data_IF_917451938552
#
_entry.id   IF_917451938552
#
_cell.length_a   1.000
_cell.length_b   1.000
_cell.length_c   1.000
_cell.angle_alpha   90.00
_cell.angle_beta   90.00
_cell.angle_gamma   90.00
#
_symmetry.space_group_name_H-M   'P 1'
#
loop_
_entity.id
_entity.type
_entity.pdbx_description
1 polymer ?
#
# COMPACT_ATOMS: atom_id res chain seq x y z
N UNK A 1 1.36 5.16 -24.38
CA UNK A 1 1.36 5.99 -23.23
C UNK A 1 -0.91 6.35 -22.59
N UNK A 2 -0.62 4.99 -21.76
CA UNK A 2 -1.78 4.85 -21.21
C UNK A 2 -1.84 4.31 -19.48
N UNK A 3 -2.71 4.67 -18.46
CA UNK A 3 -2.75 4.62 -17.34
C UNK A 3 -2.56 3.12 -16.99
N UNK A 4 -2.00 3.28 -15.71
CA UNK A 4 -1.44 1.59 -15.41
C UNK A 4 -1.76 1.57 -13.72
N UNK A 5 -2.34 0.35 -13.82
CA UNK A 5 -2.47 -0.27 -11.90
C UNK A 5 -1.15 -0.94 -12.27
N UNK A 6 -0.38 -0.80 -11.00
CA UNK A 6 0.67 -1.17 -10.15
C UNK A 6 0.33 -2.11 -9.18
N UNK A 7 0.78 -3.40 -9.02
CA UNK A 7 0.65 -4.48 -7.44
C UNK A 7 1.55 -5.19 -7.77
N UNK A 8 2.39 -4.72 -6.28
CA UNK A 8 3.69 -5.61 -5.64
C UNK A 8 3.06 -6.64 -5.37
N UNK A 9 3.29 -7.66 -5.58
CA UNK A 9 2.60 -9.49 -5.17
C UNK A 9 2.84 -9.95 -3.80
N UNK A 10 3.79 -9.48 -3.28
CA UNK A 10 4.14 -9.61 -1.85
C UNK A 10 3.56 -9.34 -0.78
N UNK A 11 2.58 -8.13 -1.10
CA UNK A 11 1.61 -7.48 -0.11
C UNK A 11 0.44 -7.68 -0.53
N UNK A 12 -0.55 -8.77 0.07
CA UNK A 12 -1.82 -9.79 0.38
C UNK A 12 -2.84 -8.39 0.94
N UNK A 13 -3.90 -8.49 0.06
CA UNK A 13 -5.00 -7.49 0.41
C UNK A 13 -6.13 -8.71 1.26
N UNK A 14 -6.55 -8.13 2.87
CA UNK A 14 -7.33 -9.37 3.15
C UNK A 14 -8.65 -9.59 2.54
N UNK A 15 -9.13 -10.39 2.06
CA UNK A 15 -10.52 -10.39 1.64
C UNK A 15 -11.89 -10.87 2.52
N UNK A 16 -11.17 -11.18 3.65
CA UNK A 16 -12.21 -11.26 4.61
C UNK A 16 -12.58 -10.00 5.50
N UNK A 17 -11.51 -8.90 5.68
CA UNK A 17 -11.60 -6.96 6.33
C UNK A 17 -12.03 -6.38 5.34
N UNK A 18 -12.42 -6.60 3.60
CA UNK A 18 -12.72 -5.41 2.76
C UNK A 18 -13.53 -6.40 1.61
N UNK A 19 -14.71 -5.57 1.15
CA UNK A 19 -14.90 -6.45 -0.44
C UNK A 19 -14.09 -5.97 -1.52
N UNK A 20 -13.01 -6.69 -1.95
CA UNK A 20 -12.36 -5.81 -2.70
C UNK A 20 -13.04 -5.75 -4.11
N UNK A 21 -13.89 -6.28 -4.68
CA UNK A 21 -14.92 -6.23 -5.64
C UNK A 21 -15.75 -4.20 -5.33
N UNK A 22 -14.94 -4.04 -4.72
CA UNK A 22 -16.04 -2.60 -4.54
C UNK A 22 -14.92 -1.28 -3.81
N UNK A 23 -14.30 -2.04 -2.39
CA UNK A 23 -13.25 -1.30 -1.81
C UNK A 23 -11.74 -1.00 -2.42
N UNK A 24 -11.29 -0.71 -2.11
CA UNK A 24 -9.12 -1.02 -1.99
C UNK A 24 -9.27 -0.45 -3.61
N UNK A 25 -8.42 -1.39 -4.43
CA UNK A 25 -8.15 -1.19 -5.90
C UNK A 25 -9.40 -0.93 -6.83
N UNK A 26 -10.19 -1.76 -6.78
CA UNK A 26 -11.70 -1.33 -7.36
C UNK A 26 -12.03 0.35 -6.76
N UNK A 27 -12.25 0.78 -5.85
CA UNK A 27 -12.11 2.18 -5.91
C UNK A 27 -10.94 3.45 -5.96
N UNK A 28 -9.64 3.19 -6.04
CA UNK A 28 -8.88 3.56 -6.21
C UNK A 28 -9.35 3.97 -8.13
N UNK A 29 -9.50 2.90 -8.64
CA UNK A 29 -9.51 2.82 -10.24
C UNK A 29 -11.18 3.88 -10.26
N UNK A 30 -12.37 3.51 -9.85
CA UNK A 30 -12.80 4.71 -9.28
C UNK A 30 -12.83 6.21 -9.66
N UNK A 31 -11.66 6.22 -8.57
CA UNK A 31 -11.37 7.44 -8.28
C UNK A 31 -10.76 7.90 -9.25
N UNK A 32 -9.50 7.48 -9.78
CA UNK A 32 -8.67 7.35 -11.09
C UNK A 32 -9.74 8.12 -12.19
N UNK A 33 -10.97 7.28 -12.66
CA UNK A 33 -11.45 7.81 -13.73
C UNK A 33 -12.90 8.37 -13.61
N UNK A 34 -12.60 9.42 -12.19
CA UNK A 34 -13.64 10.43 -12.26
C UNK A 34 -12.45 11.54 -12.04
N UNK A 35 -11.55 11.55 -11.77
CA UNK A 35 -10.78 12.97 -11.24
C UNK A 35 -9.58 13.03 -12.04
N UNK A 36 -9.05 12.14 -12.62
CA UNK A 36 -7.48 12.02 -13.22
C UNK A 36 -6.38 11.83 -12.85
N UNK A 37 -6.82 11.88 -11.08
CA UNK A 37 -5.57 11.84 -10.14
C UNK A 37 -5.10 10.59 -9.78
N UNK A 38 -3.70 10.31 -9.93
CA UNK A 38 -3.60 8.95 -9.76
C UNK A 38 -3.39 8.83 -8.27
N UNK A 39 -3.56 7.63 -8.42
CA UNK A 39 -4.30 6.81 -6.50
C UNK A 39 -2.93 6.38 -6.37
N UNK A 40 -2.65 6.28 -5.22
CA UNK A 40 -1.54 5.44 -3.93
C UNK A 40 -2.14 4.92 -2.74
N UNK A 41 -2.31 3.29 -2.37
CA UNK A 41 -2.27 2.77 -1.52
C UNK A 41 -1.67 3.02 -0.26
N UNK A 42 -2.30 3.50 0.74
CA UNK A 42 -1.92 4.10 2.16
C UNK A 42 -2.18 3.37 3.21
N UNK A 43 -1.31 2.99 4.49
CA UNK A 43 -1.93 2.37 5.43
C UNK A 43 -1.41 3.20 6.52
N UNK A 44 -1.94 3.35 7.68
CA UNK A 44 -0.81 3.39 8.89
C UNK A 44 0.04 2.28 9.55
N UNK A 45 1.59 2.88 9.67
CA UNK A 45 2.17 1.81 10.20
C UNK A 45 2.56 2.34 11.57
N UNK A 46 3.05 1.16 12.96
CA UNK A 46 3.96 1.68 13.51
C UNK A 46 5.88 1.86 13.99
N UNK A 47 5.70 1.57 12.40
CA UNK A 47 7.38 1.64 12.04
C UNK A 47 7.53 2.04 10.29
N UNK A 48 8.09 3.74 10.09
CA UNK A 48 7.77 3.80 8.87
C UNK A 48 8.74 3.87 8.14
N UNK A 49 9.99 3.57 8.64
CA UNK A 49 11.54 2.86 8.62
C UNK A 49 11.60 2.08 6.80
N UNK A 50 10.92 0.95 6.80
CA UNK A 50 11.36 0.15 6.46
C UNK A 50 10.48 0.08 4.32
N UNK A 51 9.28 1.53 4.24
CA UNK A 51 8.39 1.77 3.54
C UNK A 51 8.37 2.98 2.89
N UNK A 52 8.14 3.68 2.23
CA UNK A 52 7.70 4.70 1.29
C UNK A 52 6.86 5.61 2.38
N UNK A 53 6.76 6.81 2.38
CA UNK A 53 6.10 7.50 3.52
C UNK A 53 5.30 8.95 2.51
N UNK A 54 4.32 8.75 2.69
CA UNK A 54 3.34 10.03 1.88
C UNK A 54 2.93 11.20 2.88
N UNK A 55 3.28 12.46 2.39
CA UNK A 55 3.44 13.85 3.28
C UNK A 55 1.91 14.58 2.27
N UNK A 56 0.75 14.61 3.67
CA UNK A 56 -0.93 14.98 3.43
C UNK A 56 -0.67 16.18 4.12
N UNK A 57 0.62 17.02 4.18
CA UNK A 57 0.63 18.04 4.92
C UNK A 57 0.12 18.20 6.62
N UNK A 58 -0.08 17.09 7.27
CA UNK A 58 -1.02 16.68 8.50
C UNK A 58 -2.19 16.83 7.93
N UNK A 59 -2.73 16.23 7.27
CA UNK A 59 -4.39 15.96 6.99
C UNK A 59 -4.41 14.30 7.29
N UNK A 60 -5.09 13.78 8.53
CA UNK A 60 -6.01 12.76 8.55
C UNK A 60 -6.73 12.11 7.76
N UNK A 61 -6.70 10.96 7.24
CA UNK A 61 -7.40 10.14 5.86
C UNK A 61 -8.21 9.31 7.24
N UNK A 62 -9.37 8.53 6.73
CA UNK A 62 -10.18 7.87 7.52
C UNK A 62 -10.29 6.78 6.25
N UNK A 63 -10.04 5.64 6.38
CA UNK A 63 -10.55 4.46 5.59
C UNK A 63 -11.11 4.65 4.32
N UNK A 64 -10.78 4.62 3.32
CA UNK A 64 -11.50 5.03 1.64
C UNK A 64 -11.18 6.80 1.27
N UNK A 65 -11.06 6.92 2.15
CA UNK A 65 -10.34 8.78 1.68
C UNK A 65 -9.52 8.83 0.98
N UNK A 66 -9.71 9.79 0.14
CA UNK A 66 -8.61 10.49 -1.08
C UNK A 66 -8.38 12.09 -0.42
N UNK A 67 -6.85 12.57 -0.30
CA UNK A 67 -6.54 13.68 -0.20
C UNK A 67 -5.20 14.01 -1.24
N UNK A 68 -5.26 15.39 -1.54
CA UNK A 68 -4.23 15.66 -2.27
C UNK A 68 -2.54 15.29 -1.22
N UNK A 69 -1.66 14.73 -1.78
CA UNK A 69 -0.48 14.97 -1.28
C UNK A 69 0.38 15.54 -1.73
N UNK A 70 1.34 16.05 -1.39
CA UNK A 70 2.45 17.29 -1.51
C UNK A 70 4.15 16.16 -1.72
N UNK A 71 4.38 15.22 -1.72
CA UNK A 71 5.10 14.44 -1.43
C UNK A 71 5.37 13.18 -0.98
N UNK A 72 6.52 11.99 -1.45
CA UNK A 72 7.05 10.83 -0.73
C UNK A 72 8.01 10.87 -0.67
N UNK A 73 8.06 9.80 0.45
CA UNK A 73 9.85 10.08 1.09
C UNK A 73 9.93 8.11 1.42
N UNK A 74 10.83 8.10 0.45
CA UNK A 74 11.34 6.05 0.50
C UNK A 74 12.56 5.94 1.37
N UNK A 75 11.88 5.07 2.43
CA UNK A 75 12.28 4.62 3.80
C UNK A 75 13.26 5.91 4.77
N UNK A 76 12.22 7.26 5.29
CA UNK A 76 12.47 7.93 5.86
C UNK A 76 13.01 7.30 7.07
N UNK A 77 14.15 7.91 7.82
CA UNK A 77 14.24 8.35 9.56
C UNK A 77 12.95 8.55 10.06
N UNK A 78 13.07 7.63 11.46
CA UNK A 78 11.30 7.95 12.08
C UNK A 78 11.26 9.46 12.92
N UNK A 79 12.58 9.92 12.85
CA UNK A 79 12.05 11.23 13.65
C UNK A 79 11.62 12.56 12.05
N UNK A 80 12.18 12.33 11.37
CA UNK A 80 12.11 13.22 9.90
C UNK A 80 10.28 12.80 9.03
N UNK A 81 10.18 11.55 9.12
CA UNK A 81 8.77 11.01 8.81
C UNK A 81 7.49 11.92 8.36
N UNK A 82 6.90 12.16 7.33
CA UNK A 82 5.93 13.22 7.21
C UNK A 82 4.81 12.87 7.70
N UNK A 83 4.61 11.27 8.34
CA UNK A 83 3.67 11.00 8.37
C UNK A 83 3.97 9.42 8.72
N UNK A 84 2.95 8.78 9.62
CA UNK A 84 2.83 7.45 9.50
C UNK A 84 2.04 6.37 8.59
N UNK A 85 1.69 6.86 7.12
CA UNK A 85 0.51 6.61 6.32
C UNK A 85 2.00 6.26 5.22
N UNK A 86 2.19 4.83 5.48
CA UNK A 86 3.16 3.93 4.53
C UNK A 86 2.17 3.42 2.88
N UNK A 87 3.13 3.52 2.15
CA UNK A 87 2.70 2.89 0.80
C UNK A 87 2.40 1.58 0.93
N UNK A 88 1.35 1.03 0.51
CA UNK A 88 1.38 -0.74 0.49
C UNK A 88 1.76 -1.54 -0.27
N UNK A 89 2.01 -0.54 -1.75
CA UNK A 89 2.01 -1.41 -2.87
C UNK A 89 1.05 -1.43 -3.97
N UNK A 90 -0.01 -0.72 -3.79
CA UNK A 90 -0.96 -0.61 -4.66
C UNK A 90 -0.77 0.40 -5.58
N UNK A 91 -0.77 0.93 -6.70
CA UNK A 91 -1.10 2.30 -7.55
C UNK A 91 -1.80 2.24 -8.56
N UNK A 92 -2.38 3.30 -8.65
CA UNK A 92 -3.07 3.89 -10.39
C UNK A 92 -2.48 4.86 -10.84
N UNK A 93 -1.84 4.72 -11.59
CA UNK A 93 -0.96 6.05 -12.10
C UNK A 93 -0.96 6.34 -13.41
N UNK A 94 -1.41 7.79 -13.50
CA UNK A 94 -1.75 8.87 -15.07
C UNK A 94 -0.48 7.96 -15.60
N UNK A 95 -0.97 7.88 -17.01
CA UNK A 95 -0.16 7.57 -18.42
C UNK A 95 1.60 8.77 -18.47
N UNK A 96 1.30 10.03 -16.95
CA UNK A 96 2.56 10.82 -17.40
C UNK A 96 3.46 10.40 -16.44
N UNK A 97 3.31 9.21 -15.94
CA UNK A 97 4.31 8.51 -15.12
C UNK A 97 5.66 8.24 -16.04
N UNK A 98 5.10 7.97 -17.36
CA UNK A 98 6.12 6.93 -18.41
C UNK A 98 7.47 7.84 -18.70
N UNK A 99 7.19 9.00 -19.04
CA UNK A 99 8.26 10.07 -19.21
C UNK A 99 9.53 10.34 -17.84
N UNK A 100 8.74 10.27 -16.61
CA UNK A 100 9.40 10.64 -15.78
C UNK A 100 10.14 9.19 -15.02
N UNK A 101 9.58 7.98 -15.12
CA UNK A 101 10.31 6.47 -15.15
C UNK A 101 11.48 6.74 -16.25
N UNK A 102 11.30 7.19 -16.66
CA UNK A 102 12.69 7.13 -18.06
C UNK A 102 13.77 8.19 -17.82
N UNK A 103 13.07 8.87 -16.87
CA UNK A 103 14.54 10.13 -16.31
C UNK A 103 14.61 10.09 -14.98
N UNK A 104 14.55 9.13 -14.02
CA UNK A 104 14.31 8.75 -13.17
C UNK A 104 16.04 8.40 -12.54
N UNK A 105 16.78 8.74 -12.14
CA UNK A 105 18.02 8.19 -11.66
C UNK A 105 18.16 7.74 -10.95
N UNK A 106 19.14 6.62 -10.54
CA UNK A 106 19.03 5.79 -9.08
C UNK A 106 19.31 6.41 -8.30
N UNK A 107 18.37 5.62 -6.90
CA UNK A 107 17.98 6.40 -5.60
C UNK A 107 18.78 5.61 -4.24
N UNK A 108 17.74 5.40 -3.59
CA UNK A 108 18.36 4.30 -2.48
C UNK A 108 18.98 2.89 -3.11
N UNK A 109 20.17 2.59 -2.46
CA UNK A 109 20.29 1.13 -3.06
C UNK A 109 20.78 1.06 -5.08
N UNK A 110 21.02 2.04 -5.28
CA UNK A 110 21.43 2.30 -6.69
C UNK A 110 20.65 2.08 -7.34
N UNK A 111 19.21 1.82 -6.95
CA UNK A 111 18.09 0.91 -7.94
C UNK A 111 17.51 2.05 -8.78
N UNK A 112 16.11 2.22 -9.29
CA UNK A 112 15.43 3.19 -10.35
C UNK A 112 14.36 3.23 -9.02
N UNK A 113 14.00 3.88 -8.38
CA UNK A 113 12.61 4.17 -7.63
C UNK A 113 11.95 4.34 -7.85
N UNK A 114 10.24 3.33 -7.94
CA UNK A 114 9.10 4.18 -8.08
C UNK A 114 8.92 5.21 -7.16
N UNK A 115 8.96 5.33 -6.15
CA UNK A 115 8.66 6.45 -5.75
C UNK A 115 9.62 7.99 -5.59
N UNK A 116 10.68 7.77 -6.13
CA UNK A 116 11.38 9.04 -6.78
C UNK A 116 10.28 9.21 -7.95
N UNK A 117 9.98 8.87 -8.65
CA UNK A 117 9.12 8.77 -10.13
C UNK A 117 7.78 9.22 -9.89
N UNK A 118 7.58 9.16 -8.75
CA UNK A 118 6.03 9.26 -8.22
C UNK A 118 6.76 10.79 -7.72
N UNK A 119 7.58 11.09 -7.16
CA UNK A 119 7.62 12.61 -6.46
C UNK A 119 7.67 13.87 -7.37
N UNK A 120 8.70 12.79 -8.67
CA UNK A 120 8.20 13.88 -9.71
C UNK A 120 7.54 14.10 -10.39
N UNK A 121 6.08 13.08 -10.45
CA UNK A 121 4.46 13.69 -10.49
C UNK A 121 4.01 14.39 -9.84
N UNK A 122 4.10 14.06 -8.68
CA UNK A 122 3.41 14.99 -7.93
C UNK A 122 3.72 16.45 -7.75
N UNK A 123 5.08 17.04 -8.25
CA UNK A 123 5.28 17.85 -8.72
C UNK A 123 4.50 18.33 -10.16
N UNK A 124 3.98 17.46 -11.01
CA UNK A 124 3.66 17.93 -12.19
C UNK A 124 1.88 17.93 -12.12
N UNK A 125 1.38 17.02 -11.29
CA UNK A 125 -0.06 16.95 -11.08
C UNK A 125 -0.44 16.35 -9.35
N UNK A 126 -2.15 16.51 -9.82
CA UNK A 126 -2.44 16.17 -8.69
C UNK A 126 -2.35 14.73 -8.32
N UNK A 127 -1.80 14.33 -7.34
CA UNK A 127 -1.57 12.71 -6.44
C UNK A 127 -2.40 13.05 -5.32
N UNK A 128 -3.50 11.52 -5.42
CA UNK A 128 -4.13 11.09 -4.13
C UNK A 128 -3.60 10.11 -3.11
N UNK A 129 -3.26 10.22 -2.52
CA UNK A 129 -3.02 8.68 -1.27
C UNK A 129 -4.00 8.52 -0.87
N UNK A 130 -4.84 6.98 -1.37
CA UNK A 130 -5.74 6.14 -0.64
C UNK A 130 -5.65 5.56 0.51
N UNK A 131 -6.23 5.50 1.12
CA UNK A 131 -6.23 5.41 2.83
C UNK A 131 -7.14 3.85 2.30
N UNK A 132 -6.12 2.42 2.60
CA UNK A 132 -6.82 1.41 3.01
C UNK A 132 -7.79 1.34 3.52
N UNK A 133 -8.81 0.55 3.15
CA UNK A 133 -9.98 -0.38 3.99
C UNK A 133 -9.43 -1.74 4.20
N UNK A 134 -9.70 -2.59 5.51
CA UNK A 134 -9.60 -3.94 5.84
C UNK A 134 -7.95 -3.43 6.40
N UNK A 135 -7.43 -4.84 5.90
CA UNK A 135 -6.15 -5.12 6.65
C UNK A 135 -5.17 -5.72 5.12
N UNK A 136 -4.13 -5.62 5.37
CA UNK A 136 -3.01 -6.15 4.18
C UNK A 136 -1.83 -6.96 5.34
N UNK A 137 -1.26 -7.62 4.46
CA UNK A 137 -0.38 -9.04 4.69
C UNK A 137 1.23 -8.53 4.04
N UNK A 138 2.21 -7.88 4.71
CA UNK A 138 3.13 -7.85 3.85
C UNK A 138 3.92 -9.47 4.04
N UNK A 139 3.72 -10.22 2.38
CA UNK A 139 4.94 -11.89 3.10
C UNK A 139 5.85 -11.52 2.43
N UNK A 140 6.46 -10.30 1.91
CA UNK A 140 7.64 -9.83 1.50
C UNK A 140 9.28 -10.06 2.80
N UNK A 141 8.44 -10.43 3.71
CA UNK A 141 9.55 -10.79 5.29
C UNK A 141 8.64 -12.11 5.79
N UNK A 142 9.85 -12.55 6.08
CA UNK A 142 9.52 -13.77 6.66
C UNK A 142 8.05 -13.82 7.91
N UNK A 143 8.64 -13.28 8.63
CA UNK A 143 7.29 -13.26 9.91
C UNK A 143 6.00 -12.86 9.39
N UNK A 144 5.85 -11.67 8.39
CA UNK A 144 4.44 -11.65 7.77
C UNK A 144 4.01 -12.38 7.17
N UNK A 145 4.55 -12.72 6.49
CA UNK A 145 4.52 -14.43 5.81
C UNK A 145 4.03 -15.96 6.68
N UNK A 146 4.20 -15.90 7.47
CA UNK A 146 3.96 -16.80 8.59
C UNK A 146 2.75 -16.41 9.28
N UNK A 147 2.53 -14.95 9.80
CA UNK A 147 1.47 -14.61 10.47
C UNK A 147 -0.20 -14.81 9.41
N UNK A 148 0.40 -14.65 8.34
CA UNK A 148 -0.80 -14.27 7.04
C UNK A 148 -0.78 -16.01 6.84
N UNK A 149 -0.05 -16.88 6.71
CA UNK A 149 -0.44 -18.28 6.73
C UNK A 149 -1.19 -18.72 7.96
N UNK A 150 -1.07 -18.64 9.02
CA UNK A 150 -1.74 -18.87 10.38
C UNK A 150 -3.18 -17.95 10.48
N UNK A 151 -3.25 -16.66 10.11
CA UNK A 151 -4.39 -16.14 9.77
C UNK A 151 -6.04 -16.82 8.46
N UNK A 152 -5.06 -16.80 7.77
CA UNK A 152 -5.88 -17.38 6.57
C UNK A 152 -5.99 -19.36 6.81
N UNK A 153 -5.08 -19.67 7.32
CA UNK A 153 -4.95 -20.87 8.12
C UNK A 153 -6.60 -20.92 8.74
N UNK A 154 -6.40 -20.27 9.69
CA UNK A 154 -8.05 -20.24 10.64
C UNK A 154 -9.15 -20.29 9.74
N UNK A 155 -9.17 -19.59 8.63
CA UNK A 155 -10.39 -18.93 8.16
C UNK A 155 -10.40 -19.74 6.84
N UNK A 156 -9.55 -20.74 6.62
CA UNK A 156 -9.72 -21.92 5.58
C UNK A 156 -11.13 -22.69 5.37
N UNK A 157 -11.50 -22.82 4.18
CA UNK A 157 -13.00 -23.32 4.37
C UNK A 157 -13.07 -24.09 4.74
N UNK A 158 -12.68 -25.34 4.30
CA UNK A 158 -12.47 -27.17 4.99
C UNK A 158 -11.81 -27.05 6.09
N UNK A 159 -11.03 -26.34 6.44
CA UNK A 159 -9.79 -27.03 7.46
C UNK A 159 -9.66 -26.35 8.75
N UNK A 160 -9.95 -24.91 8.29
CA UNK A 160 -10.05 -23.52 9.49
C UNK A 160 -10.35 -24.27 10.72
N UNK A 161 -11.95 -24.62 11.18
CA UNK A 161 -12.07 -25.14 12.14
C UNK A 161 -11.40 -26.33 13.25
N UNK A 162 -10.51 -26.97 11.98
CA UNK A 162 -9.74 -28.71 12.83
C UNK A 162 -8.24 -27.31 13.52
N UNK A 163 -7.77 -26.91 12.22
CA UNK A 163 -6.46 -26.15 12.43
C UNK A 163 -6.96 -25.11 13.43
N UNK A 164 -7.81 -24.16 14.25
CA UNK A 164 -8.02 -23.71 15.56
C UNK A 164 -8.05 -24.16 16.18
N UNK A 165 -8.82 -25.15 16.52
CA UNK A 165 -8.73 -26.14 17.36
C UNK A 165 -7.71 -26.90 17.86
N UNK A 166 -6.86 -27.32 17.05
CA UNK A 166 -5.07 -27.42 17.10
C UNK A 166 -4.59 -26.46 17.33
N UNK A 167 -4.45 -25.60 17.06
CA UNK A 167 -3.74 -23.76 17.75
C UNK A 167 -3.70 -23.83 19.18
N UNK A 168 -5.00 -23.77 19.56
CA UNK A 168 -5.92 -23.68 20.80
C UNK A 168 -4.97 -24.60 21.89
N UNK A 169 -4.92 -25.57 21.54
CA UNK A 169 -3.88 -26.77 22.31
C UNK A 169 -2.62 -26.84 22.11
N UNK A 170 -2.21 -26.06 21.23
CA UNK A 170 -0.82 -25.88 20.64
C UNK A 170 -0.16 -24.52 22.07
N UNK A 171 -0.91 -23.20 22.05
CA UNK A 171 -1.08 -22.76 22.22
C UNK A 171 -1.04 -22.89 24.33
N UNK A 172 -1.91 -23.14 24.71
CA UNK A 172 -2.38 -23.24 26.14
C UNK A 172 -0.96 -24.64 26.65
N UNK A 173 -0.13 -24.65 26.13
CA UNK A 173 0.80 -25.75 26.97
C UNK A 173 2.12 -24.85 26.72
#
# INVERSE_FOLDING_TARGET
DEPVAVILPDVILDEYESDLSRDNLAEMIARFDETGASQIMVEPVADVTAYGVVDCKGLALQPGECVPMVGVVEKPKADVAPSNLAVVGRYVLSADIWPLLAKTPPGAGDEIQLTDAIDMLIEKETVEPYHMKGKSHDCGNKLGYMQAFVEYGVRHKSLGAEFKAWLDKAVAK
#
